data_IF_453003822436
#
_entry.id   IF_453003822436
#
_cell.length_a   1.000
_cell.length_b   1.000
_cell.length_c   1.000
_cell.angle_alpha   90.00
_cell.angle_beta   90.00
_cell.angle_gamma   90.00
#
_symmetry.space_group_name_H-M   'P 1'
#
loop_
_entity.id
_entity.type
_entity.pdbx_description
1 polymer ?
#
# COMPACT_ATOMS: atom_id res chain seq x y z
N UNK A 1 25.02 -11.67 6.40
CA UNK A 1 25.53 -11.27 5.05
C UNK A 1 24.15 -10.48 5.32
N UNK A 2 24.52 -9.12 4.49
CA UNK A 2 23.78 -8.37 4.21
C UNK A 2 22.64 -8.41 3.01
N UNK A 3 21.58 -8.39 3.74
CA UNK A 3 20.08 -8.90 2.77
C UNK A 3 19.92 -7.78 1.42
N UNK A 4 20.12 -8.63 0.39
CA UNK A 4 19.83 -8.18 -1.36
C UNK A 4 18.84 -8.11 -1.41
N UNK A 5 18.34 -6.99 -1.26
CA UNK A 5 16.46 -6.20 -1.53
C UNK A 5 16.45 -5.71 -3.35
N UNK A 6 15.29 -6.91 -3.45
CA UNK A 6 14.52 -6.19 -4.84
C UNK A 6 13.48 -5.03 -4.47
N UNK A 7 13.46 -4.36 -5.67
CA UNK A 7 11.89 -3.73 -5.41
C UNK A 7 11.48 -3.35 -6.82
N UNK A 8 10.25 -3.36 -7.21
CA UNK A 8 9.41 -3.36 -8.11
C UNK A 8 8.36 -2.55 -8.10
N UNK A 9 8.01 -1.55 -8.82
CA UNK A 9 7.27 -0.30 -9.08
C UNK A 9 7.69 0.84 -8.41
N UNK A 10 8.21 1.12 -9.08
CA UNK A 10 8.48 3.08 -8.47
C UNK A 10 7.71 4.32 -8.65
N UNK A 11 6.57 3.91 -8.14
CA UNK A 11 5.40 4.99 -8.57
C UNK A 11 5.61 6.16 -6.86
N UNK A 12 4.56 6.48 -6.84
CA UNK A 12 4.14 7.74 -6.07
C UNK A 12 4.56 7.36 -4.82
N UNK A 13 4.32 5.42 -3.96
CA UNK A 13 4.57 5.03 -2.90
C UNK A 13 6.01 4.33 -3.34
N UNK A 14 6.59 3.68 -3.95
CA UNK A 14 6.94 2.81 -4.47
C UNK A 14 8.79 3.55 -4.22
N UNK A 15 8.78 4.90 -5.12
CA UNK A 15 10.21 4.88 -5.39
C UNK A 15 10.63 5.77 -4.18
N UNK A 16 10.14 6.24 -3.07
CA UNK A 16 10.42 6.70 -1.41
C UNK A 16 10.67 5.83 -0.62
N UNK A 17 9.91 4.78 -0.78
CA UNK A 17 9.87 3.72 -0.04
C UNK A 17 11.50 2.88 -0.50
N UNK A 18 11.66 2.82 -1.52
CA UNK A 18 12.94 1.93 -2.22
C UNK A 18 13.96 2.89 -1.98
N UNK A 19 14.30 4.48 -2.00
CA UNK A 19 15.10 4.77 -1.27
C UNK A 19 15.23 4.82 0.13
N UNK A 20 14.10 4.97 0.84
CA UNK A 20 14.77 4.78 2.06
C UNK A 20 15.39 3.55 2.46
N UNK A 21 15.39 2.02 2.10
CA UNK A 21 15.81 1.06 2.19
C UNK A 21 17.19 1.21 1.99
N UNK A 22 17.32 2.46 0.65
CA UNK A 22 19.02 2.35 0.16
C UNK A 22 19.72 2.87 1.23
N UNK A 23 18.67 4.17 1.63
CA UNK A 23 19.37 4.63 3.17
C UNK A 23 19.68 4.51 3.95
N UNK A 24 19.22 2.88 4.46
CA UNK A 24 19.39 2.33 5.39
C UNK A 24 20.40 1.45 5.25
N UNK A 25 21.17 1.24 4.30
CA UNK A 25 22.25 0.51 3.75
C UNK A 25 22.33 -0.69 3.13
N UNK A 26 20.70 -0.99 2.83
CA UNK A 26 20.90 -2.58 1.83
C UNK A 26 20.52 -2.51 0.67
N UNK A 27 21.64 -3.72 0.01
CA UNK A 27 22.08 -3.83 -1.16
C UNK A 27 20.58 -3.69 -2.24
N UNK A 28 20.91 -2.64 -3.32
CA UNK A 28 19.17 -2.70 -3.92
C UNK A 28 19.36 -2.86 -5.40
N UNK A 29 18.56 -3.61 -5.60
CA UNK A 29 18.56 -3.69 -7.10
C UNK A 29 16.38 -3.19 -7.43
N UNK A 30 16.41 -2.40 -8.17
CA UNK A 30 15.28 -1.67 -8.66
C UNK A 30 14.62 -1.91 -10.26
N UNK A 31 13.79 -2.25 -10.44
CA UNK A 31 12.51 -2.11 -11.73
C UNK A 31 11.46 -1.21 -11.57
N UNK A 32 11.18 -0.86 -12.41
CA UNK A 32 9.77 -0.22 -12.93
C UNK A 32 9.75 -0.04 -14.52
N UNK A 33 8.20 -0.64 -14.61
CA UNK A 33 8.14 -0.06 -16.66
C UNK A 33 8.37 1.10 -17.10
N UNK A 34 8.58 2.23 -16.31
CA UNK A 34 9.36 3.38 -17.12
C UNK A 34 10.46 3.52 -16.42
N UNK A 35 11.24 3.89 -17.14
CA UNK A 35 12.59 3.87 -16.53
C UNK A 35 13.17 5.04 -15.86
N UNK A 36 12.73 6.45 -16.14
CA UNK A 36 13.35 7.37 -15.34
C UNK A 36 13.54 7.11 -13.52
N UNK A 37 12.28 6.89 -13.58
CA UNK A 37 12.27 6.54 -11.61
C UNK A 37 13.87 5.32 -11.33
N UNK A 38 13.61 4.70 -12.46
CA UNK A 38 15.17 3.59 -11.59
C UNK A 38 16.16 4.60 -12.41
N UNK A 39 16.89 5.52 -12.94
CA UNK A 39 17.92 6.20 -13.80
C UNK A 39 17.84 6.90 -12.23
N UNK A 40 16.80 7.32 -11.73
CA UNK A 40 16.88 7.92 -10.63
C UNK A 40 17.99 7.85 -9.41
N UNK A 41 17.21 6.33 -8.91
CA UNK A 41 17.82 5.37 -7.92
C UNK A 41 18.87 4.87 -8.11
N UNK A 42 19.66 4.73 -9.52
CA UNK A 42 20.82 4.44 -9.69
C UNK A 42 21.87 5.36 -9.63
N UNK A 43 21.26 6.63 -9.30
CA UNK A 43 22.33 7.96 -9.46
C UNK A 43 22.60 8.03 -7.79
N UNK A 44 21.75 7.73 -7.25
CA UNK A 44 21.70 7.58 -5.78
C UNK A 44 22.29 6.21 -5.15
N UNK A 45 22.51 5.20 -6.04
CA UNK A 45 23.27 4.05 -5.17
C UNK A 45 22.65 2.24 -5.79
N UNK A 46 21.42 2.62 -6.05
CA UNK A 46 20.47 1.38 -6.22
C UNK A 46 21.31 0.74 -7.74
N UNK A 47 21.00 -0.63 -8.41
CA UNK A 47 21.36 -1.54 -9.40
C UNK A 47 20.17 -1.49 -10.10
N UNK A 48 19.63 -1.17 -11.24
CA UNK A 48 18.88 -1.22 -12.13
C UNK A 48 18.82 -2.68 -12.72
N UNK A 49 17.63 -3.14 -12.97
CA UNK A 49 16.90 -4.26 -13.67
C UNK A 49 16.23 -4.13 -14.95
N UNK A 50 16.25 -4.75 -15.94
CA UNK A 50 15.57 -4.88 -17.09
C UNK A 50 14.09 -5.84 -16.93
N UNK A 51 13.88 -6.78 -16.33
CA UNK A 51 12.73 -7.15 -16.17
C UNK A 51 12.22 -7.65 -14.36
N UNK A 52 11.54 -8.20 -13.88
CA UNK A 52 10.70 -8.86 -12.59
C UNK A 52 11.88 -9.76 -12.63
N UNK A 53 12.17 -10.58 -13.35
CA UNK A 53 12.93 -11.45 -13.68
C UNK A 53 14.36 -12.03 -12.86
N UNK A 54 15.04 -10.61 -13.08
CA UNK A 54 16.36 -10.37 -13.28
C UNK A 54 16.22 -9.62 -11.95
N UNK A 55 15.81 -9.03 -11.21
CA UNK A 55 15.35 -8.58 -9.61
C UNK A 55 15.54 -10.05 -8.76
N UNK A 56 14.60 -10.63 -9.28
CA UNK A 56 14.59 -11.63 -8.34
C UNK A 56 15.72 -12.36 -8.36
N UNK A 57 16.48 -12.90 -9.47
CA UNK A 57 17.44 -13.52 -9.00
C UNK A 57 18.33 -13.10 -8.71
N UNK A 58 18.89 -11.57 -8.83
CA UNK A 58 19.68 -11.11 -8.19
C UNK A 58 19.66 -10.36 -6.11
N UNK A 59 18.11 -10.99 -6.00
CA UNK A 59 17.79 -10.66 -4.36
C UNK A 59 17.67 -11.71 -3.78
N UNK A 60 17.26 -11.45 -2.28
CA UNK A 60 16.91 -11.91 -1.28
C UNK A 60 15.81 -12.21 -0.81
N UNK A 61 15.36 -11.10 -1.07
CA UNK A 61 13.82 -10.57 -0.68
C UNK A 61 13.75 -9.61 -2.26
N UNK A 62 11.88 -9.71 -2.49
CA UNK A 62 11.61 -8.75 -3.18
C UNK A 62 10.63 -8.58 -2.95
N UNK A 63 10.34 -6.54 -3.08
CA UNK A 63 9.69 -6.19 -2.82
C UNK A 63 8.48 -5.82 -4.33
N UNK A 64 7.04 -5.51 -4.22
CA UNK A 64 6.29 -5.13 -5.03
C UNK A 64 5.25 -3.60 -4.57
N UNK A 65 5.54 -3.09 -5.25
CA UNK A 65 4.09 -1.91 -5.56
C UNK A 65 3.90 -0.83 -6.11
N UNK A 66 2.41 -1.76 -6.82
CA UNK A 66 1.61 -1.69 -8.15
C UNK A 66 0.72 -1.57 -7.78
N UNK A 67 -0.17 -1.11 -8.59
CA UNK A 67 -1.65 -0.15 -8.97
C UNK A 67 -2.69 -1.34 -8.45
N UNK A 68 -2.99 -2.42 -8.51
CA UNK A 68 -3.86 -3.60 -8.86
C UNK A 68 -3.48 -5.14 -8.79
N UNK A 69 -4.43 -5.94 -8.43
CA UNK A 69 -4.38 -7.29 -8.55
C UNK A 69 -3.61 -7.55 -9.91
N UNK A 70 -4.26 -7.37 -10.92
CA UNK A 70 -3.59 -7.85 -12.17
C UNK A 70 -2.41 -7.50 -12.12
N UNK A 71 -1.77 -6.46 -12.09
CA UNK A 71 -0.26 -5.92 -12.16
C UNK A 71 0.60 -6.50 -11.52
N UNK A 72 -0.40 -6.80 -10.11
CA UNK A 72 0.99 -7.79 -9.10
C UNK A 72 0.94 -9.35 -10.00
N UNK A 73 -0.07 -9.86 -10.59
CA UNK A 73 -0.02 -11.15 -11.07
C UNK A 73 0.91 -11.03 -12.41
N UNK A 74 0.90 -10.15 -12.94
CA UNK A 74 1.37 -10.15 -14.29
C UNK A 74 3.51 -9.56 -13.94
N UNK A 75 3.46 -9.39 -12.72
CA UNK A 75 4.81 -8.97 -12.69
C UNK A 75 5.36 -10.13 -11.55
N UNK A 76 4.64 -10.66 -11.24
CA UNK A 76 4.82 -12.31 -10.47
C UNK A 76 4.74 -13.18 -11.08
N UNK A 77 3.62 -13.66 -11.85
CA UNK A 77 3.63 -14.71 -12.24
C UNK A 77 3.68 -14.95 -14.12
N UNK A 78 3.32 -13.82 -14.78
CA UNK A 78 3.76 -13.16 -16.10
C UNK A 78 5.10 -13.88 -16.79
N UNK A 79 5.25 -13.64 -17.76
CA UNK A 79 6.54 -14.09 -18.45
C UNK A 79 7.59 -13.13 -18.09
N UNK A 80 8.68 -13.31 -17.50
CA UNK A 80 9.75 -12.90 -17.41
C UNK A 80 9.69 -12.20 -15.92
N UNK A 81 8.74 -12.69 -15.18
CA UNK A 81 8.20 -12.55 -13.69
C UNK A 81 9.10 -13.00 -12.54
N UNK A 82 8.65 -12.74 -11.72
CA UNK A 82 8.96 -12.68 -10.21
C UNK A 82 9.47 -14.60 -10.01
N UNK A 83 8.36 -15.02 -10.40
CA UNK A 83 8.09 -16.35 -10.02
C UNK A 83 9.47 -17.50 -11.23
N UNK A 84 9.79 -17.02 -12.51
CA UNK A 84 10.53 -17.31 -12.80
C UNK A 84 12.16 -17.17 -12.84
N UNK A 85 12.14 -15.87 -11.97
CA UNK A 85 13.80 -15.55 -11.28
C UNK A 85 13.41 -16.02 -9.53
N UNK A 86 12.95 -16.61 -8.87
CA UNK A 86 12.83 -16.87 -7.64
C UNK A 86 13.49 -18.21 -7.47
N UNK A 87 13.92 -18.56 -6.23
CA UNK A 87 14.42 -19.75 -6.11
C UNK A 87 14.12 -20.15 -4.38
N UNK A 88 14.62 -21.29 -3.94
CA UNK A 88 14.10 -21.84 -2.51
C UNK A 88 14.77 -20.65 -1.54
N UNK A 89 13.91 -20.57 -1.17
CA UNK A 89 14.44 -19.23 0.52
C UNK A 89 14.43 -17.81 -0.53
N UNK A 90 13.71 -17.78 -1.08
CA UNK A 90 13.58 -16.27 -1.92
C UNK A 90 12.02 -15.49 -1.20
N UNK A 91 12.21 -14.49 -0.52
CA UNK A 91 10.70 -13.96 -0.02
C UNK A 91 10.02 -12.59 -0.70
N UNK A 92 9.04 -12.84 -1.36
CA UNK A 92 8.50 -12.24 -1.97
C UNK A 92 7.54 -11.31 -1.19
N UNK A 93 7.32 -9.69 -1.16
CA UNK A 93 6.67 -9.08 -0.36
C UNK A 93 5.94 -7.96 -1.38
N UNK A 94 4.80 -7.90 -1.08
CA UNK A 94 3.88 -7.31 -1.74
C UNK A 94 3.19 -5.95 -0.84
N UNK A 95 3.76 -4.86 -1.14
CA UNK A 95 3.30 -3.99 -0.68
C UNK A 95 1.97 -2.85 -1.31
N UNK A 96 1.54 -3.89 -2.61
CA UNK A 96 0.17 -3.31 -3.07
C UNK A 96 -0.97 -3.48 -2.27
N UNK A 97 -1.84 -2.65 -2.30
CA UNK A 97 -3.17 -2.97 -2.25
C UNK A 97 -4.22 -3.91 -3.38
N UNK A 98 -4.17 -5.00 -2.91
CA UNK A 98 -5.11 -5.91 -4.32
C UNK A 98 -6.15 -7.37 -3.54
N UNK A 99 -6.98 -7.82 -3.61
CA UNK A 99 -7.75 -8.52 -3.38
C UNK A 99 -7.11 -9.83 -2.43
N UNK A 100 -7.04 -10.38 -1.45
CA UNK A 100 -6.81 -11.32 -0.10
C UNK A 100 -6.60 -12.63 -1.34
N UNK A 101 -8.00 -13.05 -1.84
CA UNK A 101 -7.67 -14.20 -3.15
C UNK A 101 -6.31 -14.18 -3.96
N UNK A 102 -6.46 -12.86 -4.36
CA UNK A 102 -4.93 -12.98 -5.61
C UNK A 102 -3.83 -13.37 -4.74
N UNK A 103 -3.41 -12.36 -3.38
CA UNK A 103 -2.53 -12.84 -2.61
C UNK A 103 -2.34 -14.02 -2.36
N UNK A 104 -3.46 -15.23 -2.31
CA UNK A 104 -3.29 -16.32 -1.20
C UNK A 104 -2.76 -17.12 -2.38
N UNK A 105 -3.41 -16.67 -3.76
CA UNK A 105 -2.91 -17.85 -5.00
C UNK A 105 -1.23 -17.14 -5.75
N UNK A 106 -0.95 -16.22 -5.74
CA UNK A 106 0.32 -15.77 -5.47
C UNK A 106 1.22 -16.68 -4.75
N UNK A 107 0.75 -16.65 -3.66
CA UNK A 107 1.59 -17.21 -2.65
C UNK A 107 1.71 -18.69 -2.45
N UNK A 108 0.88 -19.19 -2.82
CA UNK A 108 0.72 -20.80 -3.43
C UNK A 108 1.86 -21.38 -4.88
N UNK A 109 1.70 -20.65 -5.31
CA UNK A 109 2.30 -20.04 -6.41
C UNK A 109 3.48 -20.13 -6.51
N UNK A 110 3.76 -19.59 -5.62
CA UNK A 110 5.40 -18.86 -4.75
C UNK A 110 6.17 -20.31 -4.23
N UNK A 111 5.14 -20.45 -3.22
CA UNK A 111 5.53 -21.62 -2.86
C UNK A 111 5.52 -23.11 -3.61
N UNK A 112 5.61 -23.49 -4.61
CA UNK A 112 5.68 -24.58 -5.82
C UNK A 112 7.28 -24.46 -6.03
N UNK A 113 7.80 -23.12 -5.78
CA UNK A 113 9.12 -23.26 -6.29
C UNK A 113 10.37 -22.93 -5.11
N UNK A 114 9.55 -23.22 -3.66
CA UNK A 114 10.24 -23.42 -1.96
C UNK A 114 10.76 -21.31 -1.90
N UNK A 115 9.90 -20.83 -2.69
CA UNK A 115 9.74 -18.88 -2.08
C UNK A 115 8.80 -18.55 -1.10
N UNK A 116 8.90 -17.68 -0.41
CA UNK A 116 7.96 -17.40 0.70
C UNK A 116 7.38 -16.34 0.15
N UNK A 117 6.12 -15.98 1.03
CA UNK A 117 5.42 -14.74 0.29
C UNK A 117 4.58 -13.94 1.07
N UNK A 118 5.01 -12.80 1.14
CA UNK A 118 4.09 -11.99 2.71
C UNK A 118 2.77 -11.22 1.58
N UNK A 119 2.62 -10.92 2.47
CA UNK A 119 1.68 -9.50 1.71
C UNK A 119 1.75 -8.26 3.07
N UNK A 120 1.73 -7.43 2.25
CA UNK A 120 2.40 -6.06 3.31
C UNK A 120 1.82 -4.92 3.41
N UNK A 121 0.62 -4.48 2.62
CA UNK A 121 0.24 -3.32 2.09
C UNK A 121 0.25 -1.98 3.71
N UNK A 122 0.86 -1.19 2.62
CA UNK A 122 0.80 0.36 3.49
C UNK A 122 -0.16 1.41 3.86
N UNK A 123 -0.25 1.94 4.93
CA UNK A 123 -0.71 3.15 5.22
C UNK A 123 -0.28 4.19 5.34
N UNK A 124 -0.70 5.76 5.42
CA UNK A 124 0.40 6.75 5.66
C UNK A 124 0.46 7.30 4.24
N UNK A 125 0.49 7.63 3.28
CA UNK A 125 0.06 7.83 1.95
C UNK A 125 1.76 8.29 1.77
N UNK A 126 2.15 9.33 0.85
CA UNK A 126 3.54 9.58 0.02
C UNK A 126 4.39 10.30 1.08
N UNK A 127 3.74 10.85 2.31
CA UNK A 127 4.15 12.13 3.16
C UNK A 127 4.88 10.50 4.55
N UNK A 128 4.34 9.74 4.52
CA UNK A 128 4.70 8.56 5.51
C UNK A 128 5.39 8.18 4.86
N UNK A 129 5.52 7.03 3.27
CA UNK A 129 7.05 6.89 2.39
C UNK A 129 7.92 7.38 1.93
N UNK A 130 7.61 8.84 1.94
CA UNK A 130 9.03 9.72 2.16
C UNK A 130 9.76 9.90 3.57
N UNK A 131 9.06 9.73 5.27
CA UNK A 131 9.25 9.93 6.30
C UNK A 131 10.13 8.50 6.57
N UNK A 132 9.70 7.45 5.74
CA UNK A 132 9.95 6.33 6.63
C UNK A 132 8.72 5.52 7.90
N UNK A 133 7.62 6.05 8.22
CA UNK A 133 6.72 5.91 8.95
C UNK A 133 5.25 5.76 8.81
N UNK A 134 5.25 4.86 7.52
CA UNK A 134 4.44 3.62 7.43
C UNK A 134 3.29 3.05 7.84
N UNK A 135 2.39 2.46 8.48
CA UNK A 135 1.77 1.50 8.76
C UNK A 135 1.83 0.16 7.77
N UNK A 136 2.29 -0.67 8.21
CA UNK A 136 2.50 -2.09 7.53
C UNK A 136 1.62 -3.30 8.43
N UNK A 137 0.85 -3.68 7.55
CA UNK A 137 -0.18 -4.72 7.86
C UNK A 137 0.30 -5.80 7.15
N UNK A 138 1.05 -6.88 7.75
CA UNK A 138 1.71 -8.16 7.02
C UNK A 138 0.93 -9.13 7.60
N UNK A 139 0.64 -10.21 6.61
CA UNK A 139 -0.19 -11.53 6.42
C UNK A 139 1.17 -12.41 5.72
N UNK A 140 1.54 -13.30 6.38
CA UNK A 140 1.93 -14.81 5.30
C UNK A 140 2.77 -15.75 6.24
N UNK A 141 3.68 -16.40 6.13
CA UNK A 141 4.05 -17.01 7.02
C UNK A 141 5.20 -16.26 7.77
N UNK A 142 5.17 -17.06 9.26
CA UNK A 142 5.68 -15.99 10.11
C UNK A 142 7.07 -15.56 10.30
N UNK A 143 7.36 -17.32 9.72
CA UNK A 143 9.14 -17.23 9.65
C UNK A 143 9.53 -16.19 8.56
N UNK A 144 9.00 -15.72 7.30
CA UNK A 144 9.88 -14.96 6.35
C UNK A 144 9.01 -13.50 7.44
N UNK A 145 7.99 -13.28 7.83
CA UNK A 145 7.71 -12.04 9.03
C UNK A 145 8.82 -11.57 9.72
N UNK A 146 9.68 -12.46 10.47
CA UNK A 146 10.70 -12.44 11.03
C UNK A 146 12.07 -12.13 10.43
N UNK A 147 11.72 -12.58 9.53
CA UNK A 147 13.23 -12.73 8.72
C UNK A 147 13.23 -10.88 8.01
N UNK A 148 12.03 -10.41 7.70
CA UNK A 148 12.13 -9.19 6.54
C UNK A 148 11.59 -8.36 7.64
N UNK A 149 11.46 -8.70 8.93
CA UNK A 149 11.09 -7.25 9.99
C UNK A 149 12.01 -5.72 10.03
N UNK A 150 13.16 -6.22 10.12
CA UNK A 150 14.28 -5.45 9.59
C UNK A 150 14.28 -4.22 8.67
N UNK A 151 13.87 -4.94 7.37
CA UNK A 151 14.03 -4.30 5.98
C UNK A 151 12.29 -2.89 6.49
N UNK A 152 11.04 -4.05 7.07
CA UNK A 152 10.33 -3.42 7.33
C UNK A 152 10.50 -1.87 7.90
N UNK A 153 10.97 -1.92 9.29
CA UNK A 153 11.56 -1.56 10.21
C UNK A 153 12.22 0.39 9.01
N UNK A 154 12.75 -0.03 8.28
CA UNK A 154 13.48 1.28 7.43
C UNK A 154 12.37 1.51 6.75
N UNK A 155 11.15 1.38 6.75
CA UNK A 155 10.12 2.16 5.76
C UNK A 155 8.74 2.69 5.79
N UNK A 156 8.79 2.00 7.66
CA UNK A 156 7.79 2.30 8.30
C UNK A 156 8.04 2.43 9.83
N UNK A 157 6.89 2.66 10.64
CA UNK A 157 6.76 2.84 12.00
C UNK A 157 6.20 1.98 12.72
N UNK A 158 5.27 1.44 12.28
CA UNK A 158 3.99 0.72 12.59
C UNK A 158 4.34 -0.67 12.00
N UNK A 159 4.07 -1.61 12.30
CA UNK A 159 4.88 -3.00 12.19
C UNK A 159 3.65 -4.01 12.41
N UNK A 160 2.95 -4.67 12.08
CA UNK A 160 1.77 -5.26 12.90
C UNK A 160 1.70 -6.93 11.80
N UNK A 161 1.75 -7.75 12.39
CA UNK A 161 2.08 -9.50 11.62
C UNK A 161 0.39 -9.09 12.17
N UNK A 162 -0.39 -9.96 10.86
CA UNK A 162 -2.16 -10.21 11.06
C UNK A 162 -2.16 -11.68 10.98
N UNK A 163 -1.67 -12.19 10.36
CA UNK A 163 -1.42 -13.50 10.40
C UNK A 163 -1.10 -14.41 9.32
N UNK A 164 -1.99 -15.36 8.57
CA UNK A 164 -1.66 -16.21 7.34
C UNK A 164 -1.91 -15.31 6.24
N UNK A 165 -1.38 -15.82 4.92
CA UNK A 165 -1.42 -15.07 3.50
C UNK A 165 -2.96 -14.58 3.06
N UNK A 166 -2.54 -13.26 2.68
CA UNK A 166 -4.16 -12.58 2.82
C UNK A 166 -4.58 -11.96 4.24
N UNK A 167 -3.88 -11.86 5.20
CA UNK A 167 -4.33 -11.43 6.92
C UNK A 167 -4.11 -9.71 6.46
N UNK A 168 -3.07 -9.39 5.76
CA UNK A 168 -2.67 -8.17 5.26
C UNK A 168 -3.63 -7.45 4.66
N UNK A 169 -3.84 -8.10 3.19
CA UNK A 169 -4.80 -7.52 2.83
C UNK A 169 -6.36 -7.17 3.40
N UNK A 170 -6.80 -8.10 4.50
CA UNK A 170 -8.06 -7.75 4.95
C UNK A 170 -7.77 -6.86 5.72
N UNK A 171 -6.67 -6.52 6.70
CA UNK A 171 -6.47 -5.86 7.43
C UNK A 171 -6.61 -4.27 6.84
N UNK A 172 -5.66 -4.41 5.49
CA UNK A 172 -5.93 -2.68 4.50
C UNK A 172 -7.11 -2.86 3.98
N UNK A 173 -7.76 -3.63 3.71
CA UNK A 173 -9.71 -3.94 3.14
C UNK A 173 -10.40 -2.85 4.59
N UNK A 174 -10.10 -3.06 5.56
CA UNK A 174 -10.57 -2.81 6.90
C UNK A 174 -10.55 -1.27 7.28
N UNK A 175 -9.02 -0.93 6.31
CA UNK A 175 -8.18 0.12 7.10
C UNK A 175 -9.35 1.09 6.28
N UNK A 176 -9.38 0.51 4.68
CA UNK A 176 -10.02 1.42 3.56
C UNK A 176 -11.15 2.17 4.63
N UNK A 177 -11.95 0.72 4.66
CA UNK A 177 -13.95 0.94 5.29
C UNK A 177 -13.58 2.02 5.83
N UNK A 178 -13.00 2.30 6.93
CA UNK A 178 -12.78 3.36 8.14
C UNK A 178 -12.34 4.63 7.02
N UNK A 179 -11.35 4.72 6.27
CA UNK A 179 -10.83 6.27 5.62
C UNK A 179 -11.73 6.45 4.78
N UNK A 180 -12.35 5.79 3.87
CA UNK A 180 -13.08 5.97 3.13
C UNK A 180 -14.55 6.75 3.90
N UNK A 181 -15.16 5.81 4.81
CA UNK A 181 -15.86 6.24 5.75
C UNK A 181 -15.91 7.52 6.03
N UNK A 182 -14.51 8.00 6.81
CA UNK A 182 -14.12 9.55 7.48
C UNK A 182 -14.18 10.49 6.14
N UNK A 183 -13.85 10.05 4.92
CA UNK A 183 -13.49 11.54 4.07
C UNK A 183 -14.66 11.62 3.54
N UNK A 184 -16.03 11.18 3.74
CA UNK A 184 -17.40 11.38 3.01
C UNK A 184 -18.08 11.80 4.57
N UNK A 185 -17.96 11.18 5.78
CA UNK A 185 -18.17 12.10 6.87
C UNK A 185 -18.07 13.77 7.22
N UNK A 186 -16.51 13.83 6.73
CA UNK A 186 -15.73 15.11 6.82
C UNK A 186 -16.81 15.97 5.31
N UNK A 187 -16.67 15.46 4.50
CA UNK A 187 -17.40 15.69 3.30
C UNK A 187 -18.92 16.90 3.77
N UNK A 188 -19.61 15.72 4.44
CA UNK A 188 -20.97 16.24 4.90
C UNK A 188 -20.98 17.37 5.90
N UNK A 189 -20.06 16.94 6.71
CA UNK A 189 -19.88 18.09 7.77
C UNK A 189 -19.28 19.04 7.60
N UNK A 190 -18.27 19.61 6.69
CA UNK A 190 -17.64 20.95 5.89
C UNK A 190 -19.05 21.21 5.30
N UNK A 191 -19.53 20.89 4.43
CA UNK A 191 -21.04 21.13 3.63
C UNK A 191 -22.06 21.89 4.57
N UNK A 192 -22.48 20.94 5.77
CA UNK A 192 -23.32 21.72 7.16
C UNK A 192 -22.96 22.44 7.09
N UNK A 193 -21.73 22.46 7.78
CA UNK A 193 -21.58 23.80 8.45
C UNK A 193 -21.47 24.95 7.62
N UNK A 194 -21.28 24.83 6.21
CA UNK A 194 -21.16 26.19 5.21
C UNK A 194 -22.64 26.52 5.14
N UNK A 195 -23.08 25.49 4.70
CA UNK A 195 -24.72 25.83 4.30
C UNK A 195 -25.42 26.55 5.63
N UNK A 196 -25.15 25.96 6.89
CA UNK A 196 -25.90 26.42 8.34
C UNK A 196 -25.32 27.86 8.94
N UNK A 197 -24.19 28.25 8.07
CA UNK A 197 -23.72 29.81 7.85
C UNK A 197 -22.35 29.47 8.88
N UNK A 198 -22.23 28.61 9.24
CA UNK A 198 -21.29 28.45 10.30
C UNK A 198 -19.76 28.33 9.81
N UNK A 199 -18.82 28.12 10.68
CA UNK A 199 -17.14 28.43 9.75
C UNK A 199 -17.01 27.01 9.96
N UNK A 200 -16.44 26.74 8.86
CA UNK A 200 -16.24 24.95 8.89
C UNK A 200 -14.47 25.09 9.96
N UNK A 201 -14.12 25.81 9.91
CA UNK A 201 -12.49 25.84 11.09
C UNK A 201 -12.84 25.45 12.31
N UNK A 202 -13.56 26.76 12.93
CA UNK A 202 -14.07 26.54 13.80
C UNK A 202 -14.78 25.37 14.63
N UNK A 203 -15.69 24.61 12.96
CA UNK A 203 -16.90 23.58 13.76
C UNK A 203 -15.58 22.34 13.99
N UNK A 204 -14.68 22.25 13.38
CA UNK A 204 -13.95 21.10 13.33
C UNK A 204 -12.93 21.28 14.55
N UNK A 205 -12.77 22.64 14.94
CA UNK A 205 -11.83 22.79 15.98
C UNK A 205 -12.57 22.31 17.25
N UNK A 206 -13.83 23.12 17.42
CA UNK A 206 -14.71 22.42 18.52
C UNK A 206 -15.12 20.75 18.55
N UNK A 207 -14.83 19.96 17.53
CA UNK A 207 -15.27 18.36 17.61
C UNK A 207 -13.63 17.46 17.41
N UNK A 208 -12.74 17.87 16.98
CA UNK A 208 -11.90 17.11 17.25
C UNK A 208 -10.96 16.73 18.50
N UNK A 209 -11.59 17.59 19.47
CA UNK A 209 -11.27 17.16 20.85
C UNK A 209 -12.02 16.09 21.44
N UNK A 210 -13.44 15.71 20.58
CA UNK A 210 -14.41 14.97 21.02
C UNK A 210 -14.49 13.43 20.66
N UNK A 211 -15.65 13.31 21.00
CA UNK A 211 -15.99 11.60 20.26
C UNK A 211 -15.69 11.31 18.95
N UNK A 212 -16.05 12.47 17.72
CA UNK A 212 -15.90 12.58 16.69
C UNK A 212 -14.29 12.44 15.92
N UNK A 213 -13.49 12.45 17.04
CA UNK A 213 -11.69 12.44 16.86
C UNK A 213 -11.61 11.38 15.77
N UNK A 214 -10.87 11.46 14.62
CA UNK A 214 -10.56 10.31 13.94
C UNK A 214 -8.87 10.98 13.21
N UNK A 215 -8.56 10.14 12.52
CA UNK A 215 -7.08 10.62 11.44
C UNK A 215 -7.66 11.54 10.67
N UNK A 216 -8.85 11.38 9.57
CA UNK A 216 -8.84 12.27 8.72
C UNK A 216 -9.67 13.97 9.51
N UNK A 217 -9.68 14.08 11.11
CA UNK A 217 -10.29 15.20 10.94
C UNK A 217 -8.96 15.97 11.54
N UNK A 218 -7.99 15.07 12.11
CA UNK A 218 -6.70 15.94 12.04
C UNK A 218 -5.62 16.23 11.07
N UNK A 219 -6.12 15.43 10.12
CA UNK A 219 -4.76 15.78 9.40
C UNK A 219 -5.65 16.11 7.38
N UNK A 220 -6.26 16.49 7.68
CA UNK A 220 -7.08 16.87 6.27
C UNK A 220 -7.50 18.33 6.36
N UNK A 221 -8.28 18.84 7.48
CA UNK A 221 -8.83 20.14 7.35
C UNK A 221 -7.91 21.17 7.16
N UNK A 222 -6.97 21.41 7.31
CA UNK A 222 -5.97 22.16 6.57
C UNK A 222 -5.52 22.32 5.43
N UNK A 223 -5.32 21.30 5.23
CA UNK A 223 -4.66 21.07 3.70
C UNK A 223 -6.61 21.81 2.88
N UNK A 224 -7.30 21.03 3.15
CA UNK A 224 -8.46 21.82 2.73
C UNK A 224 -8.67 23.35 2.36
N UNK A 225 -8.72 23.78 3.60
CA UNK A 225 -9.26 25.55 3.81
C UNK A 225 -7.71 26.12 3.98
N UNK A 226 -6.87 25.64 3.46
CA UNK A 226 -5.78 26.62 2.44
C UNK A 226 -5.62 26.51 0.63
N UNK A 227 -6.94 25.59 0.28
CA UNK A 227 -6.76 25.29 -0.75
C UNK A 227 -6.01 24.34 -0.95
N UNK A 228 -4.98 23.73 -0.50
CA UNK A 228 -4.44 22.59 -1.59
C UNK A 228 -5.32 21.25 -1.99
N UNK A 229 -5.44 21.07 -3.22
CA UNK A 229 -5.82 20.17 -3.83
C UNK A 229 -4.58 18.95 -4.25
N UNK A 230 -3.69 19.37 -4.15
CA UNK A 230 -2.65 18.05 -4.70
C UNK A 230 -2.55 17.08 -3.93
N UNK A 231 -3.06 15.51 -4.36
CA UNK A 231 -3.40 14.57 -4.13
C UNK A 231 -2.33 13.83 -3.32
N UNK A 232 -2.44 13.63 -1.64
CA UNK A 232 -1.93 12.23 -1.19
C UNK A 232 -1.98 11.18 -1.19
N UNK A 233 -3.48 11.31 -1.87
CA UNK A 233 -3.87 9.42 -1.93
C UNK A 233 -5.10 9.97 -3.22
N UNK A 234 -5.27 9.31 -4.26
CA UNK A 234 -6.07 9.48 -5.44
C UNK A 234 -7.59 9.16 -5.33
N UNK A 235 -8.55 9.86 -5.81
CA UNK A 235 -9.90 9.64 -5.59
C UNK A 235 -10.05 8.26 -6.43
N UNK A 236 -9.78 7.87 -7.55
CA UNK A 236 -9.54 6.49 -8.25
C UNK A 236 -8.71 5.94 -7.44
N UNK A 237 -8.12 5.85 -6.88
CA UNK A 237 -7.41 4.60 -6.26
C UNK A 237 -8.11 4.19 -5.15
N UNK A 238 -8.48 5.31 -4.37
CA UNK A 238 -10.25 5.01 -3.49
C UNK A 238 -11.26 4.28 -4.17
N UNK A 239 -11.74 4.50 -4.67
CA UNK A 239 -12.39 4.02 -5.52
C UNK A 239 -12.58 2.35 -5.95
N UNK A 240 -10.94 2.28 -6.34
CA UNK A 240 -10.22 0.60 -6.43
C UNK A 240 -10.48 0.06 -4.91
N UNK A 241 -9.99 0.65 -4.56
CA UNK A 241 -9.57 0.23 -2.92
C UNK A 241 -11.08 -0.46 -2.34
N UNK A 242 -12.04 0.61 -2.64
CA UNK A 242 -13.60 0.01 -2.23
C UNK A 242 -14.03 -0.80 -3.21
N UNK A 243 -13.56 -0.96 -4.48
CA UNK A 243 -14.02 -2.56 -5.30
C UNK A 243 -13.41 -3.72 -4.67
N UNK A 244 -12.32 -3.65 -4.13
CA UNK A 244 -11.77 -4.41 -3.69
C UNK A 244 -12.39 -5.07 -2.86
N UNK A 245 -12.76 -4.12 -1.45
CA UNK A 245 -13.33 -4.40 -0.29
C UNK A 245 -14.76 -5.02 -0.43
N UNK A 246 -15.54 -4.35 -1.81
CA UNK A 246 -16.90 -4.88 -2.46
C UNK A 246 -16.80 -6.16 -2.90
N UNK A 247 -15.53 -6.72 -3.49
CA UNK A 247 -15.47 -7.18 -3.67
C UNK A 247 -14.84 -8.64 -3.26
N UNK A 248 -14.50 -8.29 -2.04
CA UNK A 248 -14.34 -9.10 -0.86
C UNK A 248 -15.78 -9.42 -0.54
N UNK A 249 -16.01 -8.42 0.16
CA UNK A 249 -17.45 -8.76 0.80
C UNK A 249 -18.75 -9.63 0.01
N UNK A 250 -18.54 -9.75 -1.01
CA UNK A 250 -19.35 -10.50 -2.13
C UNK A 250 -18.92 -12.02 -1.62
N UNK A 251 -17.78 -12.54 -1.84
CA UNK A 251 -17.10 -13.32 -1.83
C UNK A 251 -17.33 -14.53 -0.92
N UNK A 252 -17.64 -13.27 0.29
CA UNK A 252 -17.90 -13.66 1.89
C UNK A 252 -19.60 -14.04 1.88
N UNK A 253 -20.46 -13.25 1.06
CA UNK A 253 -21.66 -13.22 1.82
C UNK A 253 -22.18 -12.00 2.43
N UNK A 254 -21.42 -10.86 2.33
CA UNK A 254 -21.24 -9.82 3.85
C UNK A 254 -22.25 -8.45 3.36
N UNK A 255 -23.19 -8.16 3.56
CA UNK A 255 -23.66 -6.82 3.29
C UNK A 255 -22.82 -5.73 3.70
N UNK A 256 -22.10 -4.63 3.13
CA UNK A 256 -21.14 -3.73 3.63
C UNK A 256 -22.43 -1.89 2.87
N UNK A 257 -23.19 -1.90 3.37
CA UNK A 257 -24.54 -0.57 2.74
C UNK A 257 -23.31 0.59 2.57
N UNK A 258 -22.82 0.88 3.27
CA UNK A 258 -22.46 2.30 4.24
C UNK A 258 -21.17 2.31 2.78
N UNK A 259 -20.27 1.18 2.81
CA UNK A 259 -19.36 1.05 1.86
C UNK A 259 -19.30 1.52 0.51
N UNK A 260 -20.91 0.71 0.09
CA UNK A 260 -21.06 0.70 -1.69
C UNK A 260 -21.64 2.21 -1.63
N UNK A 261 -22.69 2.80 -0.58
CA UNK A 261 -22.31 4.39 -1.00
C UNK A 261 -21.73 5.33 -0.70
N UNK A 262 -20.23 4.86 -0.12
CA UNK A 262 -19.01 5.62 -0.15
C UNK A 262 -18.16 5.10 -1.07
N UNK A 263 -18.46 3.97 -2.26
CA UNK A 263 -17.88 3.79 -3.65
C UNK A 263 -18.23 4.75 -4.47
N UNK A 264 -20.01 4.50 -4.04
CA UNK A 264 -20.46 5.49 -5.42
C UNK A 264 -20.36 6.95 -5.58
N UNK A 265 -19.50 7.86 -4.27
CA UNK A 265 -19.40 9.00 -4.15
C UNK A 265 -18.13 8.81 -4.57
N UNK A 266 -17.23 8.14 -4.86
CA UNK A 266 -16.16 8.18 -4.95
C UNK A 266 -16.03 8.00 -6.78
N UNK A 267 -17.08 6.80 -7.19
CA UNK A 267 -16.79 7.01 -8.21
C UNK A 267 -17.48 8.07 -9.20
N UNK A 268 -18.71 9.07 -8.60
CA UNK A 268 -18.82 10.35 -9.13
C UNK A 268 -17.34 11.17 -9.37
N UNK A 269 -16.52 10.91 -9.14
CA UNK A 269 -15.59 12.22 -9.10
C UNK A 269 -14.26 11.61 -10.10
N UNK A 270 -14.90 10.62 -10.83
CA UNK A 270 -13.57 9.89 -11.95
C UNK A 270 -14.07 10.78 -13.17
#
# INVERSE_FOLDING_TARGET
MEQRIGYIGLGLMGKPIARNLLKAGFPLTVHNRSRPAVDELIAEGAEGASTPREVAERSDIVFTNLPDSPDVEAVVLGMNGILEGSRPGVIFVDNSTIKPETTRSIAAKLEEVGALALDAPVSGGDIGAQAGTLAIMVGGPREAFDIVLPVFQAMGKTITYVGESGAGQVAKASNQIMVAAQMVAMGELILLAQKSGVDPRRVVDAIRGGAAQCWTLDVKPERLFVGNRQPGFKAHMMYKDLGIVLDTARAYGMPLPATAIAMQLFEAML
#
